data_IF_883306650946
#
_entry.id   IF_883306650946
#
_cell.length_a   1.000
_cell.length_b   1.000
_cell.length_c   1.000
_cell.angle_alpha   90.00
_cell.angle_beta   90.00
_cell.angle_gamma   90.00
#
_symmetry.space_group_name_H-M   'P 1'
#
loop_
_entity.id
_entity.type
_entity.pdbx_description
1 polymer ?
#
# COMPACT_ATOMS: atom_id res chain seq x y z
N UNK A 1 -2.21 -10.31 25.93
CA UNK A 1 -3.10 -8.54 25.37
C UNK A 1 -4.14 -9.38 24.60
N UNK A 2 -5.63 -8.76 24.32
CA UNK A 2 -6.41 -9.14 23.26
C UNK A 2 -5.85 -8.54 22.02
N UNK A 3 -5.88 -9.82 20.96
CA UNK A 3 -5.91 -9.43 19.84
C UNK A 3 -6.10 -9.17 19.30
N UNK A 4 -5.76 -7.68 17.91
CA UNK A 4 -6.58 -7.07 17.24
C UNK A 4 -6.44 -7.13 15.56
N UNK A 5 -6.44 -6.90 14.41
CA UNK A 5 -6.29 -6.90 12.93
C UNK A 5 -7.49 -5.85 12.67
N UNK A 6 -6.71 -4.90 11.77
CA UNK A 6 -7.35 -4.27 11.56
C UNK A 6 -6.76 -3.73 9.92
N UNK A 7 -7.65 -3.20 8.88
CA UNK A 7 -7.67 -3.64 7.65
C UNK A 7 -7.83 -2.67 6.81
N UNK A 8 -7.41 -1.79 5.74
CA UNK A 8 -8.24 -0.97 4.95
C UNK A 8 -8.06 -1.52 3.34
N UNK A 9 -8.88 -1.04 2.28
CA UNK A 9 -8.94 -1.18 1.07
C UNK A 9 -8.76 0.36 -0.03
N UNK A 10 -8.19 1.02 0.85
CA UNK A 10 -8.05 2.64 0.78
C UNK A 10 -8.99 3.29 0.53
N UNK A 11 -8.61 4.75 0.67
CA UNK A 11 -9.50 6.06 0.13
C UNK A 11 -10.28 6.24 -1.18
N UNK A 12 -11.48 6.90 -1.12
CA UNK A 12 -12.21 7.28 -1.81
C UNK A 12 -13.17 7.23 -2.45
N UNK A 13 -13.89 7.47 -3.33
CA UNK A 13 -15.13 7.04 -4.20
C UNK A 13 -15.42 5.60 -4.62
N UNK A 14 -16.06 4.94 -3.62
CA UNK A 14 -16.28 3.57 -4.43
C UNK A 14 -18.10 3.52 -5.31
N UNK A 15 -18.32 2.98 -6.26
CA UNK A 15 -19.19 2.89 -6.77
C UNK A 15 -20.22 2.04 -5.88
N UNK A 16 -21.45 2.11 -6.00
CA UNK A 16 -22.62 1.16 -5.27
C UNK A 16 -22.82 0.05 -5.64
N UNK A 17 -22.34 -0.75 -6.94
CA UNK A 17 -22.46 -1.21 -7.40
C UNK A 17 -20.81 -2.00 -7.10
N UNK A 18 -19.88 -1.79 -6.78
CA UNK A 18 -18.78 -2.55 -5.86
C UNK A 18 -18.60 -2.55 -4.53
N UNK A 19 -19.60 -1.68 -3.88
CA UNK A 19 -19.57 -0.85 -2.89
C UNK A 19 -19.46 -2.73 -1.96
N UNK A 20 -20.28 -3.73 -2.29
CA UNK A 20 -20.17 -5.00 -1.48
C UNK A 20 -18.99 -5.93 -1.51
N UNK A 21 -18.54 -5.95 -2.96
CA UNK A 21 -16.79 -7.17 -3.45
C UNK A 21 -16.03 -6.27 -2.74
N UNK A 22 -15.95 -5.09 -2.42
CA UNK A 22 -14.87 -4.23 -2.26
C UNK A 22 -14.84 -4.89 -0.63
N UNK A 23 -15.93 -4.13 -0.02
CA UNK A 23 -16.29 -4.94 1.79
C UNK A 23 -15.95 -5.98 1.71
N UNK A 24 -16.15 -7.07 0.79
CA UNK A 24 -15.93 -8.31 1.34
C UNK A 24 -14.49 -8.77 1.23
N UNK A 25 -13.85 -8.26 0.34
CA UNK A 25 -12.20 -8.58 0.44
C UNK A 25 -11.69 -7.79 1.10
N UNK A 26 -11.98 -6.39 2.07
CA UNK A 26 -11.55 -6.43 2.47
C UNK A 26 -11.65 -6.85 4.43
N UNK A 27 -12.72 -7.49 4.64
CA UNK A 27 -13.08 -8.69 5.65
C UNK A 27 -12.43 -9.80 5.24
N UNK A 28 -12.05 -10.52 4.40
CA UNK A 28 -11.50 -11.58 3.47
C UNK A 28 -10.08 -11.37 4.31
N UNK A 29 -9.34 -10.32 4.06
CA UNK A 29 -7.80 -9.89 3.99
C UNK A 29 -7.98 -9.82 5.44
N UNK A 30 -8.69 -9.07 6.83
CA UNK A 30 -9.31 -9.16 7.83
C UNK A 30 -9.27 -10.61 8.57
N UNK A 31 -10.03 -11.40 7.84
CA UNK A 31 -9.99 -12.98 8.34
C UNK A 31 -8.74 -13.99 8.20
N UNK A 32 -7.77 -13.30 7.04
CA UNK A 32 -6.82 -14.14 6.62
C UNK A 32 -5.71 -14.04 7.60
N UNK A 33 -5.47 -12.76 8.57
CA UNK A 33 -4.55 -12.07 9.47
C UNK A 33 -5.22 -12.67 10.72
N UNK A 34 -6.65 -12.65 10.84
CA UNK A 34 -7.23 -12.68 12.35
C UNK A 34 -6.91 -14.42 12.40
N UNK A 35 -6.86 -15.43 11.46
CA UNK A 35 -6.42 -16.86 11.69
C UNK A 35 -5.05 -17.19 11.99
N UNK A 36 -4.13 -16.08 11.61
CA UNK A 36 -2.57 -16.35 11.98
C UNK A 36 -2.60 -15.60 13.79
N UNK A 37 -2.83 -14.60 13.49
CA UNK A 37 -3.39 -14.70 15.45
C UNK A 37 -3.49 -15.56 16.20
N UNK A 38 -5.13 -15.84 15.97
CA UNK A 38 -5.62 -16.91 16.44
C UNK A 38 -5.02 -18.44 16.86
N UNK A 39 -3.55 -18.80 15.64
CA UNK A 39 -3.17 -19.74 15.53
C UNK A 39 -1.91 -19.77 16.25
N UNK A 40 -1.53 -18.25 17.03
CA UNK A 40 -0.19 -17.94 17.61
C UNK A 40 0.97 -17.48 17.21
N UNK A 41 0.38 -16.90 15.46
CA UNK A 41 1.18 -16.60 14.72
C UNK A 41 1.66 -15.08 14.83
N UNK A 42 2.39 -14.41 14.60
CA UNK A 42 3.34 -12.85 15.12
C UNK A 42 2.44 -11.62 14.62
N UNK A 43 2.29 -10.67 15.02
CA UNK A 43 1.08 -9.59 14.12
C UNK A 43 1.94 -9.40 13.56
N UNK A 44 3.05 -9.30 12.94
CA UNK A 44 4.01 -9.36 11.36
C UNK A 44 3.31 -10.03 10.29
N UNK A 45 3.48 -11.37 10.84
CA UNK A 45 2.72 -12.79 9.72
C UNK A 45 1.45 -11.93 9.17
N UNK A 46 0.72 -11.50 10.20
CA UNK A 46 -0.52 -11.58 10.43
C UNK A 46 -0.90 -10.20 9.37
N UNK A 47 -0.26 -9.29 9.36
CA UNK A 47 -0.42 -7.83 8.33
C UNK A 47 -0.14 -8.19 7.23
N UNK A 48 1.57 -9.12 6.88
CA UNK A 48 1.77 -9.14 5.25
C UNK A 48 0.64 -10.33 4.82
N UNK A 49 0.19 -11.33 5.63
CA UNK A 49 -0.92 -11.98 4.79
C UNK A 49 -2.39 -11.80 4.42
N UNK A 50 -2.80 -10.95 5.30
CA UNK A 50 -3.33 -9.22 5.17
C UNK A 50 -3.56 -8.96 3.96
N UNK A 51 -2.25 -7.88 3.96
CA UNK A 51 -1.85 -7.24 2.82
C UNK A 51 -1.44 -7.99 1.36
N UNK A 52 -1.11 -9.17 1.23
CA UNK A 52 -0.97 -10.03 0.82
C UNK A 52 -2.25 -10.67 -0.04
N UNK A 53 -3.13 -10.51 0.96
CA UNK A 53 -4.26 -11.43 0.40
C UNK A 53 -5.37 -9.67 -0.57
N UNK A 54 -5.03 -8.17 -0.78
CA UNK A 54 -5.23 -7.13 -0.85
C UNK A 54 -4.67 -7.20 -2.41
N UNK A 55 -3.25 -7.52 -2.06
CA UNK A 55 -2.59 -7.51 -3.85
C UNK A 55 -2.88 -8.26 -4.57
N UNK A 56 -3.00 -9.81 -3.95
CA UNK A 56 -4.06 -10.73 -5.30
C UNK A 56 -5.54 -10.19 -5.18
N UNK A 57 -6.05 -9.48 -4.69
CA UNK A 57 -7.14 -9.03 -5.56
C UNK A 57 -7.34 -7.97 -6.31
N UNK A 58 -8.13 -8.36 -7.57
CA UNK A 58 -8.48 -6.93 -8.55
C UNK A 58 -8.72 -6.19 -7.93
N UNK A 59 -9.65 -6.06 -7.31
CA UNK A 59 -10.66 -4.67 -6.90
C UNK A 59 -9.41 -3.65 -6.21
N UNK A 60 -8.68 -4.10 -5.74
CA UNK A 60 -7.88 -2.91 -4.97
C UNK A 60 -6.62 -2.45 -5.88
N UNK A 61 -6.45 -0.82 -5.42
CA UNK A 61 -4.73 -0.30 -5.87
C UNK A 61 -3.66 -0.72 -5.72
N UNK A 62 -3.15 -2.36 -5.35
CA UNK A 62 -2.13 -2.51 -4.81
C UNK A 62 -1.60 -4.16 -5.38
N UNK A 63 -0.79 -4.48 -6.26
CA UNK A 63 -0.50 -6.03 -7.18
C UNK A 63 -1.39 -5.97 -7.85
N UNK A 64 -1.70 -7.23 -7.95
CA UNK A 64 -3.24 -7.25 -9.20
C UNK A 64 -4.30 -6.18 -8.81
N UNK A 65 -4.17 -5.52 -10.04
CA UNK A 65 -5.40 -4.35 -9.83
C UNK A 65 -4.96 -2.97 -10.01
N UNK A 66 -3.00 -3.08 -9.66
CA UNK A 66 -2.68 -1.71 -9.69
C UNK A 66 -2.65 -0.87 -10.93
N UNK A 67 -2.59 0.61 -10.47
CA UNK A 67 -3.37 1.35 -11.59
C UNK A 67 -2.02 1.88 -12.13
N UNK A 68 -1.97 2.39 -13.68
CA UNK A 68 -0.77 2.62 -14.78
C UNK A 68 -0.59 3.72 -14.16
N UNK A 69 1.03 4.00 -14.66
CA UNK A 69 1.50 5.59 -14.75
C UNK A 69 1.40 5.66 -16.38
N UNK A 70 1.95 7.30 -16.31
CA UNK A 70 1.22 7.65 -17.68
C UNK A 70 2.51 7.34 -18.95
N UNK A 71 3.27 6.40 -18.56
CA UNK A 71 3.82 5.82 -19.88
C UNK A 71 3.26 3.97 -20.04
N UNK A 72 1.82 3.96 -18.77
CA UNK A 72 1.59 2.57 -19.37
C UNK A 72 1.87 1.58 -18.31
N UNK A 73 3.25 1.74 -18.08
CA UNK A 73 3.51 0.82 -16.81
C UNK A 73 2.90 0.55 -15.60
N UNK A 74 3.57 -0.23 -14.88
CA UNK A 74 2.84 -0.70 -13.14
C UNK A 74 3.98 -1.19 -12.41
N UNK A 75 4.12 0.12 -11.97
CA UNK A 75 5.04 0.87 -10.90
C UNK A 75 4.60 0.24 -8.92
N UNK A 76 4.93 -0.52 -8.30
CA UNK A 76 4.49 -0.72 -6.65
C UNK A 76 5.31 -0.70 -6.15
N UNK A 77 4.94 0.01 -4.86
CA UNK A 77 5.46 0.51 -3.36
C UNK A 77 4.80 -0.65 -2.34
N UNK A 78 5.80 -0.85 -1.76
CA UNK A 78 5.35 -0.89 -0.35
C UNK A 78 5.84 -1.05 0.95
N UNK A 79 5.93 -1.32 2.31
CA UNK A 79 6.85 -1.10 3.68
C UNK A 79 5.55 -1.89 4.24
N UNK A 80 6.72 -2.92 5.21
CA UNK A 80 6.36 -3.21 6.70
C UNK A 80 7.36 -3.03 7.86
N UNK A 81 6.71 -3.07 8.95
CA UNK A 81 7.66 -2.69 10.42
C UNK A 81 6.95 -3.29 11.66
N UNK A 82 7.96 -3.88 11.76
CA UNK A 82 7.67 -4.53 13.27
C UNK A 82 8.08 -3.36 14.09
N UNK A 83 7.25 -3.57 15.69
CA UNK A 83 6.91 -2.79 16.49
C UNK A 83 7.98 -3.03 18.11
N UNK A 84 8.68 -4.16 17.98
CA UNK A 84 9.63 -4.77 18.71
C UNK A 84 10.53 -3.87 18.91
N UNK A 85 11.16 -4.19 17.77
CA UNK A 85 12.51 -4.02 17.51
C UNK A 85 12.94 -2.69 16.17
N UNK A 86 11.84 -2.28 16.12
CA UNK A 86 11.63 -0.99 14.85
C UNK A 86 12.30 -1.62 13.12
N UNK A 87 12.52 -3.32 13.52
CA UNK A 87 12.91 -3.68 12.06
C UNK A 87 11.78 -3.33 10.97
N UNK A 88 12.26 -2.51 10.03
CA UNK A 88 12.01 -2.01 8.99
C UNK A 88 12.15 -2.34 7.51
N UNK A 89 11.25 -3.02 6.50
CA UNK A 89 11.65 -3.38 5.19
C UNK A 89 10.80 -2.50 4.44
N UNK A 90 11.53 -1.81 2.91
CA UNK A 90 10.18 -1.41 1.96
C UNK A 90 10.61 -1.34 0.75
N UNK A 91 9.89 -1.29 -0.38
CA UNK A 91 10.54 -1.45 -1.63
C UNK A 91 9.84 -0.54 -2.50
N UNK A 92 9.91 0.44 -3.57
CA UNK A 92 9.20 1.73 -4.54
C UNK A 92 9.73 1.47 -5.74
N UNK A 93 8.82 1.88 -6.27
CA UNK A 93 8.92 1.66 -8.14
C UNK A 93 9.40 0.26 -8.52
N UNK A 94 8.81 -0.66 -7.83
CA UNK A 94 8.78 -2.54 -8.55
C UNK A 94 8.11 -2.83 -9.61
N UNK A 95 8.51 -3.31 -10.30
CA UNK A 95 7.92 -3.67 -11.86
C UNK A 95 7.80 -5.35 -11.52
N UNK A 96 6.76 -5.94 -11.96
CA UNK A 96 6.72 -7.87 -12.19
C UNK A 96 6.79 -8.58 -11.23
N UNK A 97 6.51 -7.51 -9.95
CA UNK A 97 6.10 -8.47 -8.57
C UNK A 97 4.89 -8.20 -7.96
N UNK A 98 4.81 -10.05 -7.97
CA UNK A 98 3.47 -10.07 -7.27
C UNK A 98 2.63 -9.81 -6.15
N UNK A 99 4.02 -9.78 -5.05
CA UNK A 99 3.53 -9.35 -3.56
C UNK A 99 4.73 -8.46 -3.17
N UNK A 100 4.40 -6.80 -3.40
CA UNK A 100 5.70 -6.70 -3.20
C UNK A 100 5.96 -6.36 -1.56
N UNK A 101 4.84 -6.09 -0.69
CA UNK A 101 4.37 -6.14 0.74
C UNK A 101 5.35 -7.46 1.02
N UNK A 102 5.32 -8.84 0.38
CA UNK A 102 6.55 -9.61 0.87
C UNK A 102 8.25 -9.89 0.39
N UNK A 103 8.14 -8.68 -0.77
CA UNK A 103 9.71 -8.40 -1.35
C UNK A 103 9.98 -7.12 0.16
N UNK A 104 9.22 -6.23 0.75
CA UNK A 104 9.53 -5.54 1.47
C UNK A 104 9.92 -6.43 2.92
N UNK A 105 9.01 -7.33 3.33
CA UNK A 105 9.23 -8.24 4.52
C UNK A 105 11.04 -8.86 4.32
N UNK A 106 11.05 -9.18 3.28
CA UNK A 106 12.66 -9.59 2.74
C UNK A 106 13.45 -8.19 2.85
N UNK A 107 13.38 -7.55 2.43
CA UNK A 107 14.17 -6.37 2.56
C UNK A 107 14.32 -6.18 4.15
N UNK A 108 13.64 -6.21 4.74
CA UNK A 108 13.59 -6.27 6.63
C UNK A 108 14.00 -6.87 7.27
N UNK A 109 14.45 -8.52 6.72
CA UNK A 109 15.30 -9.82 6.83
C UNK A 109 16.91 -9.32 6.54
N UNK A 110 17.55 -8.19 6.02
CA UNK A 110 18.68 -8.08 5.56
C UNK A 110 18.98 -6.89 6.38
N UNK A 111 20.25 -6.48 5.79
CA UNK A 111 20.38 -5.11 6.76
C UNK A 111 19.98 -3.61 6.08
N UNK A 112 19.00 -3.57 4.62
CA UNK A 112 18.59 -2.80 4.18
C UNK A 112 17.47 -2.20 5.25
N UNK A 113 16.75 -1.14 4.58
CA UNK A 113 15.56 -0.83 5.02
C UNK A 113 14.65 -0.55 3.71
N UNK A 114 15.34 0.37 3.13
CA UNK A 114 14.28 0.41 1.57
C UNK A 114 15.34 0.49 0.56
N UNK A 115 14.87 -0.92 -0.67
CA UNK A 115 15.41 -0.75 -2.22
C UNK A 115 14.22 -0.55 -2.93
N UNK A 116 14.92 0.25 -4.10
CA UNK A 116 14.23 0.71 -5.35
C UNK A 116 14.69 -0.13 -6.34
N UNK A 117 13.17 0.43 -7.47
CA UNK A 117 13.48 -0.11 -8.90
C UNK A 117 13.98 -1.49 -8.92
N UNK A 118 15.12 -1.26 -10.00
CA UNK A 118 16.09 -2.62 -10.84
C UNK A 118 16.61 -3.35 -9.46
N UNK A 119 16.88 -2.84 -8.65
CA UNK A 119 18.07 -3.31 -7.42
C UNK A 119 17.60 -3.68 -6.37
N UNK A 120 15.88 -3.83 -6.31
CA UNK A 120 14.96 -4.14 -5.32
C UNK A 120 14.20 -5.71 -6.39
N UNK A 121 14.19 -5.35 -7.54
CA UNK A 121 13.94 -6.39 -8.67
C UNK A 121 14.98 -8.07 -8.49
N UNK A 122 16.45 -7.16 -8.54
CA UNK A 122 17.39 -8.16 -8.69
C UNK A 122 17.40 -8.78 -7.00
N UNK A 123 17.25 -8.03 -6.04
CA UNK A 123 17.05 -8.37 -5.12
C UNK A 123 16.22 -9.45 -4.66
N UNK A 124 15.04 -9.60 -4.91
CA UNK A 124 13.92 -10.21 -5.24
C UNK A 124 14.44 -11.52 -6.15
N UNK A 125 15.14 -11.72 -6.86
CA UNK A 125 15.50 -13.04 -7.39
C UNK A 125 15.98 -13.86 -6.23
N UNK A 126 17.20 -12.82 -5.92
CA UNK A 126 18.30 -13.33 -5.05
C UNK A 126 17.68 -14.30 -3.76
N UNK A 127 16.47 -13.61 -3.35
CA UNK A 127 15.67 -14.09 -2.08
C UNK A 127 14.69 -15.44 -2.60
N UNK A 128 14.30 -15.23 -3.65
CA UNK A 128 13.82 -16.73 -4.79
C UNK A 128 12.25 -16.41 -4.87
N UNK A 129 11.76 -15.08 -4.91
CA UNK A 129 11.04 -14.27 -5.11
C UNK A 129 10.53 -14.58 -6.60
N UNK A 130 9.72 -15.30 -7.55
CA UNK A 130 9.17 -15.50 -8.81
C UNK A 130 9.09 -13.72 -9.79
N UNK A 131 9.33 -13.59 -10.66
CA UNK A 131 9.05 -12.30 -11.50
C UNK A 131 8.04 -12.83 -12.18
N UNK A 132 6.41 -11.99 -11.98
CA UNK A 132 5.48 -12.34 -12.68
C UNK A 132 5.47 -11.32 -14.32
N UNK A 133 4.14 -11.94 -14.88
CA UNK A 133 4.16 -11.08 -15.97
C UNK A 133 3.37 -9.70 -16.12
N UNK A 134 3.77 -8.55 -16.51
CA UNK A 134 2.60 -7.74 -16.74
C UNK A 134 1.31 -7.74 -16.31
N UNK A 135 1.20 -8.72 -17.29
CA UNK A 135 -0.87 -9.14 -17.71
C UNK A 135 -1.31 -10.30 -16.33
N UNK A 136 -0.33 -10.60 -15.40
CA UNK A 136 -0.50 -10.81 -13.97
C UNK A 136 -0.67 -9.93 -12.83
N UNK A 137 -0.65 -8.76 -13.17
CA UNK A 137 -0.66 -7.95 -12.47
C UNK A 137 -1.81 -6.62 -13.23
N UNK A 138 -1.96 -6.80 -14.59
CA UNK A 138 -2.77 -5.64 -15.27
C UNK A 138 -4.36 -6.59 -15.18
N UNK A 139 -5.17 -5.27 -14.72
CA UNK A 139 -6.83 -5.61 -15.20
C UNK A 139 -7.33 -5.05 -16.52
N UNK A 140 -7.86 -5.61 -17.04
CA UNK A 140 -9.15 -4.79 -18.01
C UNK A 140 -9.83 -3.78 -17.27
N UNK A 141 -9.70 -3.25 -16.38
CA UNK A 141 -10.65 -1.81 -15.98
C UNK A 141 -9.29 -1.07 -15.46
N UNK A 142 -8.21 -1.22 -15.14
CA UNK A 142 -7.26 -0.30 -15.16
C UNK A 142 -6.86 0.08 -16.69
N UNK A 143 -6.88 -0.90 -17.55
CA UNK A 143 -5.89 -0.89 -18.68
C UNK A 143 -7.44 0.44 -19.40
N UNK A 144 -8.38 -0.09 -19.57
CA UNK A 144 -9.76 0.77 -19.95
C UNK A 144 -9.27 2.04 -19.55
N UNK A 145 -9.60 2.13 -17.76
CA UNK A 145 -9.49 3.44 -17.50
C UNK A 145 -8.34 4.16 -18.26
N UNK A 146 -6.50 3.29 -17.93
CA UNK A 146 -5.41 4.66 -18.71
C UNK A 146 -5.92 4.92 -19.95
N UNK A 147 -6.77 3.65 -21.05
CA UNK A 147 -6.31 4.01 -22.31
C UNK A 147 -7.82 5.21 -22.68
N UNK A 148 -8.90 5.01 -22.14
CA UNK A 148 -9.82 6.67 -22.27
C UNK A 148 -8.85 8.14 -21.75
N UNK A 149 -8.38 7.68 -20.55
CA UNK A 149 -7.55 9.30 -20.09
C UNK A 149 -6.61 9.51 -21.12
N UNK A 150 -5.86 8.18 -21.71
CA UNK A 150 -4.98 9.17 -23.00
C UNK A 150 -5.13 9.38 -24.34
N UNK A 151 -6.59 8.63 -24.80
CA UNK A 151 -7.23 9.33 -25.56
C UNK A 151 -7.81 10.95 -25.30
N UNK A 152 -7.99 11.39 -23.91
CA UNK A 152 -8.67 12.77 -23.51
C UNK A 152 -7.67 13.50 -23.58
N UNK A 153 -6.03 13.14 -23.24
CA UNK A 153 -5.24 13.87 -22.88
C UNK A 153 -4.42 14.34 -24.25
N UNK A 154 -5.48 13.50 -25.31
CA UNK A 154 -4.29 14.25 -26.20
C UNK A 154 -4.67 15.21 -27.41
N UNK A 155 -5.97 15.92 -26.46
CA UNK A 155 -6.71 17.54 -26.90
C UNK A 155 -6.37 18.45 -26.22
N UNK A 156 -5.47 18.46 -25.42
CA UNK A 156 -5.29 19.47 -24.48
C UNK A 156 -3.82 20.12 -25.03
N UNK A 157 -3.52 21.35 -25.28
CA UNK A 157 -1.95 22.09 -24.92
C UNK A 157 -0.88 21.81 -24.30
N UNK A 158 0.54 21.47 -24.59
CA UNK A 158 1.90 20.29 -24.37
C UNK A 158 2.24 21.30 -22.49
N UNK A 159 1.52 20.90 -21.45
CA UNK A 159 2.25 20.90 -19.98
C UNK A 159 3.44 20.10 -19.96
N UNK A 160 4.22 20.40 -19.60
CA UNK A 160 5.51 19.54 -19.75
C UNK A 160 4.82 18.19 -18.09
N UNK A 161 5.08 16.78 -18.73
CA UNK A 161 4.61 15.89 -17.95
C UNK A 161 4.87 16.02 -16.81
N UNK A 162 6.16 16.81 -16.09
CA UNK A 162 6.45 16.44 -14.70
C UNK A 162 5.87 18.03 -13.96
N UNK A 163 5.10 18.81 -14.88
CA UNK A 163 4.47 19.95 -14.21
C UNK A 163 2.79 19.84 -14.10
N UNK A 164 2.07 18.49 -14.21
CA UNK A 164 1.33 17.88 -13.56
C UNK A 164 0.90 17.72 -12.69
N UNK A 165 0.56 18.80 -12.07
CA UNK A 165 -0.11 18.50 -10.17
C UNK A 165 -1.50 17.56 -10.79
N UNK A 166 -1.68 16.33 -10.57
CA UNK A 166 -2.76 15.48 -10.66
C UNK A 166 -3.54 15.64 -12.28
N UNK A 167 -3.21 15.56 -13.18
CA UNK A 167 -3.93 15.17 -14.10
C UNK A 167 -5.07 15.16 -14.19
N UNK A 168 -6.31 15.29 -13.74
CA UNK A 168 -7.51 15.02 -13.13
C UNK A 168 -7.97 14.79 -11.76
N UNK A 169 -8.03 15.97 -11.37
CA UNK A 169 -9.43 16.05 -10.44
C UNK A 169 -10.60 15.14 -11.24
N UNK A 170 -10.19 14.08 -11.67
CA UNK A 170 -11.08 13.20 -11.98
C UNK A 170 -12.93 13.64 -11.49
N UNK A 171 -13.80 13.17 -12.51
CA UNK A 171 -14.87 13.89 -11.95
C UNK A 171 -15.38 12.84 -10.78
N UNK A 172 -16.22 13.68 -10.10
CA UNK A 172 -16.79 13.22 -9.04
C UNK A 172 -17.64 11.63 -8.58
N UNK A 173 -17.45 11.53 -10.10
CA UNK A 173 -17.76 9.60 -10.08
C UNK A 173 -17.05 8.60 -10.79
N UNK A 174 -15.53 9.65 -10.80
CA UNK A 174 -14.55 8.52 -11.05
C UNK A 174 -14.50 7.72 -9.83
N UNK A 175 -14.27 5.97 -9.55
CA UNK A 175 -14.46 5.91 -8.61
C UNK A 175 -12.81 5.55 -7.99
N UNK A 176 -12.01 6.07 -6.82
CA UNK A 176 -10.93 6.01 -6.82
C UNK A 176 -10.26 5.21 -5.75
N UNK A 177 -9.71 3.91 -6.22
CA UNK A 177 -9.06 2.86 -4.88
C UNK A 177 -7.63 3.85 -4.79
N UNK A 178 -7.91 3.89 -3.13
CA UNK A 178 -6.31 4.26 -2.54
C UNK A 178 -5.59 2.54 -2.63
N UNK A 179 -4.10 2.97 -1.69
CA UNK A 179 -3.89 2.00 -1.14
C UNK A 179 -3.89 1.66 -0.09
N UNK A 180 -3.51 0.00 -0.02
CA UNK A 180 -4.07 -0.89 1.24
C UNK A 180 -3.25 -0.93 2.26
N UNK A 181 -3.47 -1.67 3.20
CA UNK A 181 -2.75 -1.59 4.62
C UNK A 181 -3.06 -2.67 5.77
N UNK A 182 -2.51 -2.93 6.77
CA UNK A 182 -3.25 -3.34 7.65
C UNK A 182 -2.12 -3.39 8.71
N UNK A 183 -3.00 -3.45 10.44
CA UNK A 183 -1.96 -3.22 11.27
C UNK A 183 -2.49 -4.24 12.08
N UNK A 184 -2.26 -4.53 13.25
CA UNK A 184 -2.21 -5.80 14.00
C UNK A 184 -1.42 -5.68 15.64
N UNK A 185 -1.87 -6.21 16.60
CA UNK A 185 -1.40 -6.82 17.97
C UNK A 185 -1.10 -8.23 18.16
N UNK A 186 -0.51 -9.24 18.31
CA UNK A 186 -0.36 -10.28 18.42
C UNK A 186 -0.99 -10.70 20.37
N UNK A 187 -0.60 -12.54 20.72
CA UNK A 187 -1.18 -12.51 21.54
C UNK A 187 0.30 -11.83 22.97
N UNK A 188 1.13 -11.65 22.63
CA UNK A 188 2.36 -10.88 22.60
C UNK A 188 2.65 -9.61 23.26
N UNK A 189 1.64 -8.65 22.32
CA UNK A 189 1.13 -7.46 22.48
C UNK A 189 2.24 -6.59 21.45
N UNK A 190 3.01 -7.26 20.37
CA UNK A 190 3.86 -6.94 19.40
C UNK A 190 2.91 -6.41 18.48
N UNK A 191 2.81 -5.14 17.84
CA UNK A 191 2.58 -4.46 17.32
C UNK A 191 3.50 -4.34 15.67
N UNK A 192 2.12 -4.48 15.04
CA UNK A 192 3.01 -4.13 13.29
C UNK A 192 2.21 -3.20 12.68
N UNK A 193 2.62 -2.89 11.26
CA UNK A 193 2.24 -2.22 10.11
C UNK A 193 2.44 -2.57 9.08
N UNK A 194 1.68 -2.82 7.98
CA UNK A 194 2.22 -2.98 6.12
C UNK A 194 1.26 -1.97 5.15
N UNK A 195 1.58 -2.03 4.42
CA UNK A 195 1.19 -1.12 3.50
C UNK A 195 1.86 -1.27 2.09
N UNK A 196 0.38 -0.83 1.19
CA UNK A 196 1.33 -1.30 -0.27
C UNK A 196 0.08 -0.67 -1.06
N UNK A 197 0.49 -0.12 -2.43
CA UNK A 197 -0.15 0.46 -3.65
C UNK A 197 0.55 0.64 -4.98
N UNK A 198 -0.23 0.70 -5.85
CA UNK A 198 -0.05 0.59 -7.04
C UNK A 198 0.08 2.38 -7.30
N UNK A 199 0.03 3.10 -6.65
CA UNK A 199 0.52 4.67 -6.98
C UNK A 199 -1.40 5.46 -6.90
N UNK A 200 -0.60 6.71 -7.50
CA UNK A 200 -1.53 7.48 -8.11
C UNK A 200 -1.88 7.39 -9.84
N UNK A 201 -3.28 7.03 -10.13
CA UNK A 201 -3.47 7.10 -11.27
C UNK A 201 -2.98 7.88 -12.16
N UNK A 202 -2.27 7.58 -13.47
CA UNK A 202 -1.60 8.29 -14.44
C UNK A 202 -0.20 9.55 -13.57
N UNK A 203 0.35 8.66 -12.68
CA UNK A 203 1.89 8.91 -12.09
C UNK A 203 2.81 8.99 -12.82
N UNK A 204 3.84 10.42 -12.88
CA UNK A 204 5.03 9.88 -13.51
C UNK A 204 5.60 9.16 -13.27
N UNK A 205 6.25 8.28 -14.17
CA UNK A 205 7.44 7.15 -13.98
C UNK A 205 7.96 7.30 -12.97
N UNK A 206 8.85 6.78 -11.88
CA UNK A 206 9.54 6.57 -10.63
C UNK A 206 8.69 7.33 -9.72
N UNK A 207 7.83 8.30 -9.19
CA UNK A 207 6.67 8.71 -8.49
C UNK A 207 6.73 7.83 -7.36
N UNK A 208 7.43 7.77 -6.36
CA UNK A 208 7.11 7.29 -5.08
C UNK A 208 6.50 8.09 -4.24
N UNK A 209 5.33 7.52 -3.39
CA UNK A 209 4.17 8.27 -2.80
C UNK A 209 4.54 8.12 -1.22
N UNK A 210 3.88 7.89 -0.22
CA UNK A 210 4.13 7.76 1.19
C UNK A 210 4.04 6.54 1.59
N UNK A 211 3.84 5.36 0.96
CA UNK A 211 3.70 3.81 0.95
C UNK A 211 5.04 3.43 1.52
N UNK A 212 5.70 3.59 0.66
CA UNK A 212 7.54 3.27 1.22
C UNK A 212 8.20 3.76 2.04
N UNK A 213 7.41 4.75 2.46
CA UNK A 213 8.21 5.85 3.11
C UNK A 213 7.98 5.49 4.97
N UNK A 214 8.70 5.19 5.88
CA UNK A 214 8.73 4.82 7.22
C UNK A 214 8.41 6.50 8.06
N UNK A 215 7.23 6.26 8.59
CA UNK A 215 6.49 7.54 9.40
C UNK A 215 5.56 8.23 8.24
N UNK A 216 5.32 7.86 7.19
CA UNK A 216 4.68 8.18 6.12
C UNK A 216 3.57 7.73 6.40
N UNK A 217 3.41 6.47 5.23
CA UNK A 217 2.55 5.57 4.62
C UNK A 217 2.08 4.27 6.12
N UNK A 218 3.09 3.95 6.83
CA UNK A 218 3.72 3.33 7.82
C UNK A 218 4.21 3.39 9.01
N UNK A 219 3.84 2.71 9.93
CA UNK A 219 4.55 3.29 10.90
C UNK A 219 4.43 1.94 11.88
N UNK A 220 5.04 0.78 12.92
CA UNK A 220 4.68 0.88 14.32
C UNK A 220 5.76 0.61 15.41
N UNK A 221 5.43 0.83 16.80
CA UNK A 221 6.11 0.93 17.96
C UNK A 221 5.58 0.08 19.13
N UNK A 222 5.97 0.48 20.10
CA UNK A 222 5.43 -0.20 20.72
C UNK A 222 4.06 0.38 21.89
N UNK A 223 3.95 1.77 21.24
CA UNK A 223 2.72 2.50 22.00
C UNK A 223 1.60 2.74 20.37
N UNK A 224 2.16 2.47 19.16
CA UNK A 224 0.67 2.77 18.30
C UNK A 224 1.52 1.70 16.85
N UNK A 225 0.34 1.00 15.82
CA UNK A 225 0.83 0.55 14.51
C UNK A 225 -0.49 1.52 13.83
N UNK A 226 0.14 1.88 12.60
CA UNK A 226 -0.44 2.89 11.95
C UNK A 226 -0.34 2.56 10.44
N UNK A 227 -1.01 2.43 9.50
CA UNK A 227 -1.07 2.26 8.10
C UNK A 227 -2.15 3.81 7.63
N UNK A 228 -1.72 4.16 6.77
CA UNK A 228 -2.17 5.26 5.69
C UNK A 228 -2.28 4.76 4.40
N UNK A 229 -3.74 5.43 4.03
CA UNK A 229 -4.18 6.14 2.64
C UNK A 229 -4.47 7.65 2.17
N UNK A 230 -4.35 7.85 1.48
CA UNK A 230 -4.66 9.03 1.16
C UNK A 230 -3.65 10.04 -0.11
N UNK A 231 -3.41 11.46 0.39
CA UNK A 231 -2.83 11.93 -0.68
C UNK A 231 -1.45 11.64 -0.60
N UNK A 232 -0.55 11.13 -1.26
CA UNK A 232 0.58 10.67 -0.85
C UNK A 232 1.96 12.24 -0.71
N UNK A 233 2.01 12.77 -1.11
CA UNK A 233 2.77 13.70 -1.09
C UNK A 233 2.56 14.55 0.16
N UNK A 234 1.13 14.61 0.75
CA UNK A 234 0.80 15.54 1.42
C UNK A 234 1.42 14.37 3.47
N UNK A 235 0.90 13.53 2.74
CA UNK A 235 1.48 12.53 3.86
C UNK A 235 3.08 12.12 4.39
N UNK A 236 3.80 12.13 3.33
CA UNK A 236 4.97 11.98 3.21
C UNK A 236 5.19 13.35 3.95
N UNK A 237 4.86 15.05 3.91
CA UNK A 237 5.15 15.91 4.26
C UNK A 237 4.87 16.31 5.63
N UNK A 238 3.88 15.56 6.08
CA UNK A 238 3.44 15.69 7.37
C UNK A 238 3.92 14.91 8.08
N UNK A 239 4.58 13.63 7.58
CA UNK A 239 5.33 12.30 8.29
C UNK A 239 3.60 12.19 9.12
N UNK A 240 2.19 11.20 8.85
CA UNK A 240 1.51 11.25 9.36
C UNK A 240 1.35 10.38 9.84
N UNK A 241 1.79 8.99 9.65
CA UNK A 241 1.91 7.86 10.23
C UNK A 241 2.94 8.03 11.62
N UNK A 242 3.76 8.54 11.74
CA UNK A 242 4.73 8.84 12.78
C UNK A 242 3.57 9.72 13.88
N UNK A 243 3.82 10.78 13.30
CA UNK A 243 2.35 11.93 14.35
C UNK A 243 1.37 11.31 14.80
N UNK A 244 0.61 10.33 14.62
CA UNK A 244 -0.63 9.56 14.80
C UNK A 244 -0.11 9.22 16.05
N UNK A 245 0.97 7.93 15.58
CA UNK A 245 1.91 7.26 16.82
C UNK A 245 2.19 8.40 17.84
N UNK A 246 2.81 9.31 17.67
CA UNK A 246 3.25 10.37 18.44
C UNK A 246 2.31 10.87 19.41
N UNK A 247 0.70 11.18 19.00
CA UNK A 247 0.04 11.53 19.66
C UNK A 247 -0.73 10.40 20.89
N UNK A 248 -0.54 9.26 19.79
CA UNK A 248 -0.58 7.96 20.78
C UNK A 248 0.25 7.59 22.06
N UNK A 249 1.39 8.01 21.68
CA UNK A 249 2.37 7.86 22.90
C UNK A 249 2.55 8.89 23.53
N UNK A 250 2.24 9.80 23.28
CA UNK A 250 1.66 11.22 24.61
C UNK A 250 0.41 10.87 25.55
N UNK A 251 -0.28 9.87 25.16
CA UNK A 251 -1.69 8.92 26.07
C UNK A 251 -3.02 10.16 25.11
N UNK A 252 -2.99 10.07 23.90
CA UNK A 252 -3.94 10.79 23.09
C UNK A 252 -4.99 9.14 23.02
N UNK A 253 -5.90 9.08 22.72
CA UNK A 253 -6.41 8.11 22.38
C UNK A 253 -6.29 7.89 20.68
N UNK A 254 -6.19 6.38 20.40
CA UNK A 254 -6.09 5.76 18.81
C UNK A 254 -7.34 6.72 17.69
N UNK A 255 -8.51 7.06 18.30
CA UNK A 255 -9.13 8.23 17.67
C UNK A 255 -8.94 9.30 17.65
N UNK A 256 -8.87 9.81 18.85
CA UNK A 256 -8.50 11.35 18.73
C UNK A 256 -7.21 11.79 18.28
N UNK A 257 -5.83 10.77 17.87
CA UNK A 257 -4.83 10.85 17.79
C UNK A 257 -5.34 10.96 16.27
N UNK A 258 -6.17 10.09 15.54
CA UNK A 258 -6.65 10.38 13.95
C UNK A 258 -7.49 11.38 13.69
N UNK A 259 -8.22 12.03 14.15
CA UNK A 259 -9.02 12.88 14.07
C UNK A 259 -8.00 14.20 14.06
#
# INVERSE_FOLDING_TARGET
MSMAIIVHGGAGTITSDRAEIVQAGCRDAALIGWRILENGGSALDAVEAAVRALEDNPNYNAGRGACLTADGRIELDAGIMNGEKLNVGAVACVEYIKNPISLARKVMESPHVLLVGRGAQEFAREQGIPQCSFGDLLTERQYKRWKEAQSAGAETEEEPRYHRREVNRGSPREERHGTVGAVAVDTSGVLAAATSTGGIFNQYPGRVGDTPLVGCGFYADENAAVSCTGEGEDFARLLMAKRTADFVASGVSARDAAE
#
